data_IF_624633025975
#
_entry.id   IF_624633025975
#
_cell.length_a   1.000
_cell.length_b   1.000
_cell.length_c   1.000
_cell.angle_alpha   90.00
_cell.angle_beta   90.00
_cell.angle_gamma   90.00
#
_symmetry.space_group_name_H-M   'P 1'
#
loop_
_entity.id
_entity.type
_entity.pdbx_description
1 polymer ?
#
# COMPACT_ATOMS: atom_id res chain seq x y z
N UNK A 1 -12.14 -4.17 7.35
CA UNK A 1 -12.10 -4.70 6.12
C UNK A 1 -11.70 -6.03 5.93
N UNK A 2 -10.42 -6.42 6.37
CA UNK A 2 -10.32 -8.00 5.99
C UNK A 2 -10.93 -8.95 6.12
N UNK A 3 -11.96 -9.32 7.02
CA UNK A 3 -12.99 -10.14 7.51
C UNK A 3 -13.67 -10.06 6.80
N UNK A 4 -13.93 -9.22 5.34
CA UNK A 4 -15.22 -9.26 4.75
C UNK A 4 -14.56 -10.28 3.62
N UNK A 5 -13.11 -10.15 3.22
CA UNK A 5 -12.93 -10.67 2.44
C UNK A 5 -12.37 -12.26 2.24
N UNK A 6 -11.95 -12.44 3.42
CA UNK A 6 -11.57 -13.89 4.19
C UNK A 6 -11.83 -13.84 5.69
N UNK A 7 -13.51 -14.32 6.19
CA UNK A 7 -13.70 -14.57 7.51
C UNK A 7 -12.93 -15.03 8.00
N UNK A 8 -12.34 -16.00 8.23
CA UNK A 8 -11.79 -17.33 8.37
C UNK A 8 -10.37 -16.37 8.47
N UNK A 9 -9.82 -15.64 7.92
CA UNK A 9 -8.27 -14.44 8.61
C UNK A 9 -7.24 -16.01 8.07
N UNK A 10 -7.27 -17.25 7.67
CA UNK A 10 -6.56 -17.89 7.13
C UNK A 10 -5.61 -17.55 6.15
N UNK A 11 -6.03 -16.64 5.26
CA UNK A 11 -5.21 -16.04 3.91
C UNK A 11 -4.94 -17.18 3.03
N UNK A 12 -6.36 -18.38 3.04
CA UNK A 12 -6.14 -19.15 1.88
C UNK A 12 -7.00 -19.40 0.99
N UNK A 13 -8.08 -18.60 1.25
CA UNK A 13 -9.64 -18.55 0.45
C UNK A 13 -8.89 -17.87 -1.06
N UNK A 14 -9.63 -18.37 -2.05
CA UNK A 14 -9.59 -17.84 -3.59
C UNK A 14 -10.16 -16.37 -3.82
N UNK A 15 -10.75 -15.93 -3.07
CA UNK A 15 -11.45 -14.62 -2.74
C UNK A 15 -9.58 -13.70 -2.18
N UNK A 16 -9.12 -14.51 -1.36
CA UNK A 16 -8.22 -13.64 -0.75
C UNK A 16 -6.97 -13.60 -1.79
N UNK A 17 -6.81 -14.85 -2.38
CA UNK A 17 -5.57 -14.64 -3.62
C UNK A 17 -5.91 -13.66 -4.63
N UNK A 18 -7.27 -13.81 -4.88
CA UNK A 18 -7.85 -12.84 -6.31
C UNK A 18 -7.84 -11.21 -5.54
N UNK A 19 -7.51 -11.08 -4.07
CA UNK A 19 -7.86 -9.68 -3.91
C UNK A 19 -6.31 -9.13 -3.93
N UNK A 20 -5.42 -10.13 -3.08
CA UNK A 20 -3.92 -9.77 -3.15
C UNK A 20 -3.01 -9.83 -4.58
N UNK A 21 -3.81 -10.41 -5.52
CA UNK A 21 -2.96 -9.98 -7.22
C UNK A 21 -3.96 -8.77 -7.89
N UNK A 22 -5.39 -8.76 -7.41
CA UNK A 22 -5.70 -7.16 -7.48
C UNK A 22 -4.44 -5.91 -7.20
N UNK A 23 -4.52 -5.97 -6.15
CA UNK A 23 -3.63 -5.50 -4.84
C UNK A 23 -2.12 -5.32 -5.57
N UNK A 24 -1.42 -6.11 -6.37
CA UNK A 24 -0.60 -6.34 -6.85
C UNK A 24 -0.65 -5.31 -8.18
N UNK A 25 -1.41 -5.89 -8.79
CA UNK A 25 -1.53 -5.38 -10.31
C UNK A 25 -1.99 -4.09 -10.37
N UNK A 26 -2.78 -3.25 -9.25
CA UNK A 26 -2.99 -1.78 -8.82
C UNK A 26 -1.65 -1.12 -8.56
N UNK A 27 -1.10 -1.45 -7.40
CA UNK A 27 0.16 -1.14 -7.35
C UNK A 27 1.29 -0.91 -8.28
N UNK A 28 1.56 -1.69 -9.00
CA UNK A 28 2.21 -1.86 -9.84
C UNK A 28 2.05 -0.90 -11.16
N UNK A 29 0.54 -0.63 -11.45
CA UNK A 29 0.15 0.20 -12.09
C UNK A 29 0.13 1.72 -11.53
N UNK A 30 -0.01 1.85 -10.41
CA UNK A 30 -0.27 3.12 -9.90
C UNK A 30 1.73 3.74 -10.22
N UNK A 31 2.81 2.74 -9.76
CA UNK A 31 3.84 3.22 -9.51
C UNK A 31 4.29 3.60 -10.94
N UNK A 32 3.59 3.34 -12.16
CA UNK A 32 4.14 4.01 -13.45
C UNK A 32 3.67 5.53 -14.03
N UNK A 33 2.70 5.71 -12.53
CA UNK A 33 2.50 7.32 -12.64
C UNK A 33 2.99 7.89 -11.52
N UNK A 34 3.51 7.40 -10.45
CA UNK A 34 4.15 7.83 -9.44
C UNK A 34 4.30 9.47 -9.50
N UNK A 35 5.08 10.26 -10.23
CA UNK A 35 5.62 11.53 -10.54
C UNK A 35 4.60 12.08 -10.13
N UNK A 36 3.44 11.46 -10.85
CA UNK A 36 1.84 12.63 -11.62
C UNK A 36 1.25 12.62 -9.75
N UNK A 37 1.20 11.37 -9.00
CA UNK A 37 0.45 11.53 -8.21
C UNK A 37 1.19 12.26 -6.84
N UNK A 38 2.80 12.19 -7.05
CA UNK A 38 3.07 12.89 -6.01
C UNK A 38 3.41 14.08 -6.27
N UNK A 39 3.59 14.86 -7.56
CA UNK A 39 3.33 15.91 -8.02
C UNK A 39 1.89 16.91 -7.77
N UNK A 40 0.87 15.98 -7.62
CA UNK A 40 -0.42 16.23 -7.45
C UNK A 40 -0.89 16.66 -5.87
N UNK A 41 0.00 15.99 -4.78
CA UNK A 41 0.37 15.58 -3.46
C UNK A 41 0.81 16.72 -2.98
N UNK A 42 1.74 17.41 -3.69
CA UNK A 42 3.07 18.31 -3.29
C UNK A 42 2.19 19.40 -3.35
N UNK A 43 1.22 19.70 -4.35
CA UNK A 43 0.22 20.97 -4.54
C UNK A 43 -0.73 21.30 -3.36
N UNK A 44 -1.09 20.22 -2.71
CA UNK A 44 -2.31 19.97 -1.42
C UNK A 44 -1.53 20.18 -0.09
N UNK A 45 -0.31 19.83 -0.05
CA UNK A 45 0.63 19.60 1.46
C UNK A 45 0.28 21.48 1.83
N UNK A 46 0.74 22.28 1.16
CA UNK A 46 -0.02 23.98 1.53
C UNK A 46 -1.00 24.11 2.36
N UNK A 47 -1.84 23.40 2.13
CA UNK A 47 -3.58 23.18 2.09
C UNK A 47 -3.91 23.22 3.76
N UNK A 48 -3.09 23.16 4.44
CA UNK A 48 -2.81 22.51 5.89
C UNK A 48 -4.28 21.74 6.52
N UNK A 49 -4.64 21.26 5.31
CA UNK A 49 -6.15 19.41 6.28
C UNK A 49 -4.80 18.75 6.98
N UNK A 50 -5.57 18.55 7.81
CA UNK A 50 -5.46 17.40 9.31
C UNK A 50 -4.48 15.78 8.43
N UNK A 51 -4.71 15.68 6.80
CA UNK A 51 -4.31 14.57 6.58
C UNK A 51 -2.90 14.83 5.62
N UNK A 52 -2.65 15.86 5.50
CA UNK A 52 -1.39 16.64 4.85
C UNK A 52 -0.39 16.64 5.80
N UNK A 53 -0.69 17.17 7.10
CA UNK A 53 0.42 17.76 7.71
C UNK A 53 1.54 16.83 8.20
N UNK A 54 1.40 15.47 8.20
CA UNK A 54 1.97 14.57 8.53
C UNK A 54 2.32 13.39 7.77
N UNK A 55 4.01 13.81 7.10
CA UNK A 55 4.03 12.74 5.67
C UNK A 55 5.74 13.33 5.39
N UNK A 56 6.39 12.54 5.03
CA UNK A 56 7.58 13.12 4.02
C UNK A 56 6.92 12.65 2.94
N UNK A 57 7.11 13.33 1.63
CA UNK A 57 6.76 13.17 0.54
C UNK A 57 7.86 12.11 0.28
N UNK A 58 6.42 11.45 -0.36
CA UNK A 58 6.61 9.66 -0.71
C UNK A 58 7.81 9.68 -2.23
N UNK A 59 8.91 9.15 -2.21
CA UNK A 59 10.29 9.32 -2.94
C UNK A 59 9.79 7.90 -3.52
N UNK A 60 9.40 8.13 -5.09
CA UNK A 60 9.61 6.80 -5.62
C UNK A 60 10.37 5.71 -5.66
N UNK A 61 10.54 4.41 -4.92
CA UNK A 61 11.13 3.82 -4.52
C UNK A 61 11.51 3.13 -5.85
N UNK A 62 13.30 3.23 -6.18
CA UNK A 62 14.16 2.60 -7.21
C UNK A 62 13.99 0.84 -6.49
N UNK A 63 12.93 0.29 -6.89
CA UNK A 63 13.25 -1.07 -7.19
C UNK A 63 11.99 -1.68 -8.33
N UNK A 64 12.92 -3.08 -8.75
CA UNK A 64 11.81 -3.59 -9.78
C UNK A 64 10.23 -4.23 -9.50
N UNK A 65 9.73 -4.04 -10.40
CA UNK A 65 8.53 -4.71 -10.46
C UNK A 65 8.65 -6.13 -9.45
N UNK A 66 9.18 -6.65 -9.75
CA UNK A 66 9.10 -8.52 -8.98
C UNK A 66 9.71 -8.15 -7.59
N UNK A 67 10.44 -7.05 -6.92
CA UNK A 67 10.76 -6.48 -5.46
C UNK A 67 9.45 -5.62 -4.79
N UNK A 68 8.41 -4.97 -6.19
CA UNK A 68 7.40 -4.41 -5.81
C UNK A 68 6.22 -5.11 -5.44
N UNK A 69 6.00 -6.19 -6.56
CA UNK A 69 4.88 -7.08 -6.08
C UNK A 69 4.85 -8.07 -4.38
N UNK A 70 6.42 -8.36 -4.42
CA UNK A 70 6.63 -9.24 -3.18
C UNK A 70 6.92 -8.10 -2.30
N UNK A 71 7.02 -6.85 -2.12
CA UNK A 71 6.22 -6.01 -1.51
C UNK A 71 4.97 -5.68 -1.18
N UNK A 72 4.29 -5.62 -2.02
CA UNK A 72 2.53 -5.44 -1.90
C UNK A 72 2.14 -7.16 -1.06
N UNK A 73 2.59 -7.98 -1.73
CA UNK A 73 1.93 -8.98 -1.22
C UNK A 73 2.42 -9.18 0.36
N UNK A 74 3.66 -8.69 0.91
CA UNK A 74 3.76 -9.02 2.29
C UNK A 74 3.08 -7.77 3.00
N UNK A 75 2.63 -6.98 2.44
CA UNK A 75 2.16 -5.62 3.06
C UNK A 75 0.34 -6.00 3.21
N UNK A 76 -0.20 -6.51 2.04
CA UNK A 76 -1.76 -7.31 1.99
C UNK A 76 -1.58 -8.29 3.71
N UNK A 77 -0.61 -8.85 3.56
CA UNK A 77 -0.53 -10.67 4.79
C UNK A 77 -0.35 -9.67 5.90
N UNK A 78 0.83 -8.44 6.06
CA UNK A 78 0.87 -8.26 7.57
C UNK A 78 -0.26 -7.02 7.59
N UNK A 79 -1.11 -6.33 6.92
CA UNK A 79 -2.22 -5.64 7.42
C UNK A 79 -3.57 -6.49 7.79
N UNK A 80 -3.15 -7.68 7.25
CA UNK A 80 -4.38 -8.55 7.96
C UNK A 80 -4.09 -9.43 9.09
N UNK A 81 -2.79 -10.13 9.78
CA UNK A 81 -2.14 -10.69 10.80
C UNK A 81 -2.34 -9.71 11.97
N UNK A 82 -1.49 -8.10 11.68
CA UNK A 82 -1.36 -7.34 12.43
C UNK A 82 -2.30 -6.40 13.15
N UNK A 83 -3.40 -6.51 13.06
CA UNK A 83 -4.39 -5.41 13.06
C UNK A 83 -4.11 -3.91 13.06
N UNK A 84 -3.96 -3.64 11.76
CA UNK A 84 -4.00 -1.90 11.73
C UNK A 84 -3.01 -1.37 12.00
N UNK A 85 -2.33 -1.58 13.07
CA UNK A 85 -1.42 -0.96 14.26
C UNK A 85 -0.13 -1.12 13.14
N UNK A 86 1.14 -1.86 13.03
CA UNK A 86 2.05 -2.38 12.16
C UNK A 86 2.35 -1.49 10.50
N UNK A 87 1.19 -1.70 9.62
CA UNK A 87 1.31 -1.09 8.81
C UNK A 87 1.44 0.40 8.43
N UNK A 88 1.11 0.68 9.04
CA UNK A 88 1.53 2.18 9.48
C UNK A 88 2.81 2.52 9.51
N UNK A 89 3.38 1.43 10.28
CA UNK A 89 4.82 1.36 10.38
C UNK A 89 5.99 0.72 9.72
N UNK A 90 5.10 -0.34 9.04
CA UNK A 90 6.02 -1.05 7.91
C UNK A 90 6.41 -0.35 6.39
N UNK A 91 4.80 0.68 6.26
CA UNK A 91 4.92 1.52 4.91
C UNK A 91 5.74 2.71 5.16
N UNK A 92 6.42 3.20 6.25
CA UNK A 92 6.88 4.40 6.83
C UNK A 92 8.59 3.86 6.16
N UNK A 93 9.15 2.62 6.05
CA UNK A 93 10.42 2.13 5.92
C UNK A 93 10.84 1.92 4.63
N UNK A 94 9.47 1.24 3.77
CA UNK A 94 9.84 0.41 2.80
C UNK A 94 9.29 1.92 1.75
N UNK A 95 8.67 3.01 1.62
CA UNK A 95 8.03 3.69 0.89
C UNK A 95 9.03 5.18 0.70
#
# INVERSE_FOLDING_TARGET
>A
MTQLIDPSGAMKSETWHQFVSLCVKGYLAARCYMDGIINTILMVLDSRLPCFSRGNPIRNPEMSEREAANYMVRACSDATTAGAGQLVHSMRQHI
#
